data_IF_617476739335
#
_entry.id   IF_617476739335
#
_cell.length_a   1.000
_cell.length_b   1.000
_cell.length_c   1.000
_cell.angle_alpha   90.00
_cell.angle_beta   90.00
_cell.angle_gamma   90.00
#
_symmetry.space_group_name_H-M   'P 1'
#
loop_
_entity.id
_entity.type
_entity.pdbx_description
1 polymer ?
#
# COMPACT_ATOMS: atom_id res chain seq x y z
N UNK A 1 -10.75 -7.83 6.03
CA UNK A 1 -9.44 -9.09 5.28
C UNK A 1 -7.98 -8.76 6.14
N UNK A 2 -7.42 -9.84 7.05
CA UNK A 2 -6.02 -9.04 7.63
C UNK A 2 -4.79 -9.68 6.45
N UNK A 3 -4.07 -8.74 6.73
CA UNK A 3 -2.99 -8.43 5.92
C UNK A 3 -1.80 -8.73 6.76
N UNK A 4 -0.60 -9.57 6.38
CA UNK A 4 0.26 -9.50 7.11
C UNK A 4 2.11 -9.51 5.95
N UNK A 5 2.88 -7.82 6.09
CA UNK A 5 3.82 -7.69 5.21
C UNK A 5 4.85 -7.56 6.21
N UNK A 6 6.04 -7.68 5.25
CA UNK A 6 7.42 -7.37 5.64
C UNK A 6 7.74 -5.90 4.68
N UNK A 7 7.73 -4.77 4.77
CA UNK A 7 8.64 -3.81 3.86
C UNK A 7 9.35 -2.88 4.90
N UNK A 8 10.14 -3.04 3.28
CA UNK A 8 11.85 -1.88 3.37
C UNK A 8 11.62 -0.87 2.53
N UNK A 9 12.00 0.20 2.86
CA UNK A 9 12.48 1.24 2.09
C UNK A 9 13.80 1.40 1.31
N UNK A 10 14.30 1.34 0.38
CA UNK A 10 15.52 0.89 -0.39
C UNK A 10 15.66 2.30 -0.97
N UNK A 11 16.70 1.95 -1.74
CA UNK A 11 17.23 3.37 -2.40
C UNK A 11 17.32 2.39 -4.39
N UNK A 12 17.66 3.52 -4.81
CA UNK A 12 17.57 2.98 -6.63
C UNK A 12 18.36 2.15 -6.59
N UNK A 13 19.94 2.05 -6.37
CA UNK A 13 20.94 1.02 -6.79
C UNK A 13 20.16 -0.24 -6.27
N UNK A 14 19.99 -0.46 -4.78
CA UNK A 14 18.73 -1.65 -4.31
C UNK A 14 18.52 -2.42 -5.55
N UNK A 15 16.89 -1.20 -5.71
CA UNK A 15 15.55 -1.24 -6.36
C UNK A 15 15.44 -2.02 -7.67
N UNK A 16 17.11 -1.43 -8.38
CA UNK A 16 17.27 -1.77 -9.71
C UNK A 16 18.36 -3.02 -9.85
N UNK A 17 18.97 -3.73 -8.45
CA UNK A 17 19.12 -4.84 -8.26
C UNK A 17 18.27 -5.41 -8.17
N UNK A 18 17.50 -5.26 -7.32
CA UNK A 18 16.58 -6.28 -7.37
C UNK A 18 15.19 -6.83 -8.44
N UNK A 19 15.27 -5.30 -9.07
CA UNK A 19 14.38 -5.35 -10.25
C UNK A 19 15.32 -6.22 -11.66
N UNK A 20 16.15 -6.46 -11.51
CA UNK A 20 16.90 -7.25 -12.67
C UNK A 20 17.65 -8.85 -11.89
N UNK A 21 16.48 -9.13 -10.30
CA UNK A 21 17.32 -9.99 -9.78
C UNK A 21 15.88 -11.45 -10.32
N UNK A 22 14.97 -10.38 -10.56
CA UNK A 22 13.76 -11.74 -10.78
C UNK A 22 12.73 -11.37 -11.88
N UNK A 23 12.47 -12.79 -12.02
CA UNK A 23 11.21 -12.49 -12.93
C UNK A 23 9.68 -12.40 -12.79
N UNK A 24 9.29 -11.07 -13.20
CA UNK A 24 8.35 -10.68 -12.78
C UNK A 24 6.76 -10.70 -13.64
N UNK A 25 6.06 -11.39 -12.53
CA UNK A 25 4.70 -11.69 -13.07
C UNK A 25 4.01 -10.76 -14.08
N UNK A 26 3.42 -9.34 -12.93
CA UNK A 26 2.97 -8.90 -13.45
C UNK A 26 3.33 -7.06 -12.92
N UNK A 27 3.49 -6.52 -13.73
CA UNK A 27 3.40 -4.91 -14.08
C UNK A 27 2.55 -4.09 -13.93
N UNK A 28 2.09 -3.21 -12.33
CA UNK A 28 1.41 -2.35 -12.88
C UNK A 28 1.38 -1.17 -12.38
N UNK A 29 0.64 0.12 -13.13
CA UNK A 29 0.47 1.64 -12.55
C UNK A 29 -0.91 1.47 -11.96
N UNK A 30 -0.24 1.83 -10.74
CA UNK A 30 -1.53 2.74 -9.65
C UNK A 30 -1.33 3.99 -9.09
N UNK A 31 -2.85 4.64 -9.22
CA UNK A 31 -2.73 5.82 -8.72
C UNK A 31 -3.41 5.75 -7.68
N UNK A 32 -2.73 6.56 -6.74
CA UNK A 32 -3.14 6.81 -4.94
C UNK A 32 -3.69 7.55 -4.64
N UNK A 33 -4.94 8.15 -4.50
CA UNK A 33 -5.31 9.24 -3.78
C UNK A 33 -5.78 8.99 -2.47
N UNK A 34 -5.06 10.23 -1.29
CA UNK A 34 -4.41 9.89 -0.33
C UNK A 34 -5.73 10.85 0.48
N UNK A 35 -6.59 10.29 1.58
CA UNK A 35 -7.68 11.08 2.05
C UNK A 35 -7.26 11.42 3.57
N UNK A 36 -7.76 12.83 4.04
CA UNK A 36 -7.51 12.89 5.66
C UNK A 36 -8.92 13.42 5.96
N UNK A 37 -9.01 13.63 7.66
CA UNK A 37 -10.00 14.49 8.46
C UNK A 37 -9.42 15.63 8.45
N UNK A 38 -10.29 16.58 9.00
CA UNK A 38 -10.06 17.90 10.12
C UNK A 38 -9.48 17.57 11.36
N UNK A 39 -10.18 16.88 12.23
CA UNK A 39 -9.53 16.11 13.33
C UNK A 39 -8.44 15.48 14.17
N UNK A 40 -7.77 14.88 12.86
CA UNK A 40 -7.18 14.35 12.97
C UNK A 40 -6.96 12.88 13.42
N UNK A 41 -8.69 12.60 14.01
CA UNK A 41 -8.92 11.16 14.23
C UNK A 41 -8.18 10.23 13.35
N UNK A 42 -8.54 9.80 11.95
CA UNK A 42 -7.35 8.71 11.04
C UNK A 42 -6.27 8.40 11.83
N UNK A 43 -5.19 9.50 11.54
CA UNK A 43 -3.89 9.19 12.39
C UNK A 43 -4.06 9.13 13.51
N UNK A 44 -4.92 9.53 14.30
CA UNK A 44 -4.10 9.00 15.84
C UNK A 44 -4.86 7.53 15.99
N UNK A 45 -5.82 7.22 15.06
CA UNK A 45 -6.60 5.49 15.23
C UNK A 45 -5.86 4.87 14.17
N UNK A 46 -4.49 5.59 13.49
CA UNK A 46 -3.97 4.96 12.39
C UNK A 46 -4.58 4.41 11.30
N UNK A 47 -5.70 4.51 11.05
CA UNK A 47 -6.51 4.38 9.89
C UNK A 47 -6.07 5.32 8.30
N UNK A 48 -5.36 4.72 7.19
CA UNK A 48 -5.64 5.32 6.37
C UNK A 48 -6.78 4.74 5.42
N UNK A 49 -6.96 5.79 4.47
CA UNK A 49 -7.75 5.94 3.16
C UNK A 49 -7.18 6.53 2.32
N UNK A 50 -7.42 5.73 1.39
CA UNK A 50 -7.29 5.89 -0.16
C UNK A 50 -8.38 5.35 -1.50
N UNK A 51 -8.17 5.95 -2.61
CA UNK A 51 -8.86 5.46 -3.53
C UNK A 51 -7.65 5.09 -4.55
N UNK A 52 -7.43 4.07 -4.79
CA UNK A 52 -6.68 3.69 -5.89
C UNK A 52 -7.30 3.13 -7.21
N UNK A 53 -6.69 3.75 -8.16
CA UNK A 53 -7.15 3.69 -9.44
C UNK A 53 -6.26 2.62 -10.32
N UNK A 54 -6.80 1.37 -10.85
CA UNK A 54 -5.70 0.78 -11.64
C UNK A 54 -6.50 0.70 -13.15
N UNK A 55 -5.80 1.29 -14.00
CA UNK A 55 -6.63 1.43 -15.37
C UNK A 55 -8.00 2.48 -14.92
N UNK A 56 -9.02 1.56 -15.71
CA UNK A 56 -10.60 2.20 -15.80
C UNK A 56 -11.57 1.60 -13.98
N UNK A 57 -10.14 1.14 -13.11
CA UNK A 57 -11.17 0.40 -12.47
C UNK A 57 -10.30 1.21 -10.69
N UNK A 58 -11.52 1.86 -9.93
CA UNK A 58 -10.93 2.25 -8.98
C UNK A 58 -11.82 2.24 -7.65
N UNK A 59 -11.21 1.62 -6.83
CA UNK A 59 -11.62 0.98 -5.24
C UNK A 59 -11.15 1.97 -4.40
N UNK A 60 -12.01 2.11 -2.91
CA UNK A 60 -11.77 3.00 -1.85
C UNK A 60 -11.00 1.56 -1.17
N UNK A 61 -9.92 2.01 -0.36
CA UNK A 61 -8.88 0.96 0.38
C UNK A 61 -8.95 1.63 2.08
N UNK A 62 -9.28 0.99 2.68
CA UNK A 62 -8.81 1.13 3.98
C UNK A 62 -8.59 0.57 5.07
N UNK A 63 -6.92 0.91 5.43
CA UNK A 63 -6.50 0.11 5.76
C UNK A 63 -6.22 0.63 7.41
N UNK A 64 -6.33 -0.19 8.66
CA UNK A 64 -6.65 -0.32 9.66
C UNK A 64 -4.81 -1.05 10.13
N UNK A 65 -3.95 0.04 10.60
CA UNK A 65 -2.72 -0.49 11.11
C UNK A 65 -2.87 -1.20 12.81
N UNK A 66 -2.57 -2.03 12.84
CA UNK A 66 -2.71 -2.89 14.14
C UNK A 66 -1.50 -3.15 15.28
N UNK A 67 -0.50 -3.00 14.79
CA UNK A 67 1.08 -2.93 15.32
C UNK A 67 1.70 -1.79 15.14
N UNK A 68 2.42 -2.00 16.44
CA UNK A 68 3.82 -0.44 16.07
C UNK A 68 4.73 -0.27 14.49
N UNK A 69 4.95 0.85 14.49
CA UNK A 69 6.17 1.14 13.61
C UNK A 69 7.12 -0.23 13.82
N UNK A 70 7.07 -1.30 12.65
CA UNK A 70 8.36 -2.01 12.10
C UNK A 70 8.22 -2.14 10.92
N UNK A 71 9.01 -3.04 10.59
CA UNK A 71 9.19 -3.38 9.36
C UNK A 71 7.97 -4.70 9.21
N UNK A 72 7.56 -5.44 9.96
CA UNK A 72 6.78 -6.08 10.06
C UNK A 72 5.48 -5.44 10.42
N UNK A 73 4.15 -5.39 9.40
CA UNK A 73 3.19 -4.80 9.25
C UNK A 73 2.17 -5.49 9.38
N UNK A 74 1.08 -5.21 10.33
CA UNK A 74 0.45 -6.37 10.54
C UNK A 74 -1.42 -5.46 10.29
N UNK A 75 -2.08 -5.37 8.94
CA UNK A 75 -3.07 -4.19 9.19
C UNK A 75 -4.17 -5.23 8.90
N UNK A 76 -5.92 -4.82 9.03
CA UNK A 76 -7.04 -4.91 8.36
C UNK A 76 -7.29 -4.10 7.23
N UNK A 77 -6.85 -4.49 6.38
CA UNK A 77 -7.93 -3.93 4.86
C UNK A 77 -9.36 -4.55 4.36
N UNK A 78 -9.76 -3.16 4.36
CA UNK A 78 -11.19 -3.59 3.45
C UNK A 78 -11.09 -2.62 2.35
N UNK A 79 -11.89 -2.95 1.58
CA UNK A 79 -12.02 -2.05 0.14
C UNK A 79 -13.48 -2.13 0.01
N UNK A 80 -14.12 -1.33 -0.90
CA UNK A 80 -15.44 -0.60 -0.98
C UNK A 80 -15.31 0.02 -3.03
N UNK A 81 -15.67 -0.82 -3.75
CA UNK A 81 -16.34 0.03 -5.01
C UNK A 81 -16.38 1.57 -4.78
N UNK A 82 -16.30 2.10 -5.72
CA UNK A 82 -16.49 3.70 -6.17
C UNK A 82 -16.22 3.73 -8.50
N UNK A 83 -17.01 4.48 -8.53
CA UNK A 83 -16.74 5.17 -9.81
C UNK A 83 -15.94 6.75 -10.06
N UNK A 84 -15.78 6.89 -8.91
CA UNK A 84 -14.85 8.18 -9.04
C UNK A 84 -14.10 8.72 -7.86
N UNK A 85 -13.32 9.65 -8.19
CA UNK A 85 -12.53 9.78 -7.11
C UNK A 85 -12.60 11.35 -6.73
N UNK A 86 -13.52 11.19 -5.46
CA UNK A 86 -14.24 13.13 -5.22
C UNK A 86 -13.06 13.34 -4.59
N UNK A 87 -13.06 15.15 -4.31
CA UNK A 87 -12.65 16.01 -3.52
C UNK A 87 -13.26 15.52 -2.20
N UNK A 88 -13.88 15.47 -2.08
CA UNK A 88 -14.64 15.07 -0.36
C UNK A 88 -15.60 13.94 -0.99
N UNK A 89 -15.40 12.99 0.98
CA UNK A 89 -15.69 11.69 0.95
C UNK A 89 -16.86 12.58 1.84
N UNK A 90 -17.97 12.46 1.61
CA UNK A 90 -19.09 12.59 2.81
C UNK A 90 -19.27 12.23 4.24
N UNK A 91 -19.56 12.46 5.34
CA UNK A 91 -19.06 12.08 6.55
C UNK A 91 -20.03 10.74 6.70
N UNK A 92 -21.26 10.49 6.41
CA UNK A 92 -21.79 9.28 6.01
C UNK A 92 -20.75 8.51 5.37
N UNK A 93 -20.30 8.32 4.41
CA UNK A 93 -19.96 7.26 3.71
C UNK A 93 -18.18 7.32 4.32
N UNK A 94 -17.68 8.19 5.13
CA UNK A 94 -16.83 8.20 6.28
C UNK A 94 -16.99 7.07 7.03
N UNK A 95 -17.71 7.46 7.74
CA UNK A 95 -18.32 6.53 9.17
C UNK A 95 -18.67 4.77 8.61
N UNK A 96 -19.40 5.22 7.70
CA UNK A 96 -19.64 3.55 7.55
C UNK A 96 -18.23 2.85 6.75
N UNK A 97 -17.25 3.54 5.75
CA UNK A 97 -16.47 2.85 5.53
C UNK A 97 -15.11 2.63 6.62
N UNK A 98 -14.95 3.45 7.59
CA UNK A 98 -13.86 3.44 8.41
C UNK A 98 -14.40 2.69 9.83
N UNK A 99 -15.79 2.69 9.86
CA UNK A 99 -16.24 2.52 11.25
C UNK A 99 -15.97 3.29 12.51
N UNK A 100 -15.79 4.62 11.95
CA UNK A 100 -15.43 6.34 12.80
C UNK A 100 -15.93 7.12 12.45
N UNK A 101 -16.54 7.83 13.64
CA UNK A 101 -16.76 9.59 13.23
C UNK A 101 -16.38 9.94 13.00
N UNK A 102 -15.25 10.31 11.95
CA UNK A 102 -14.45 11.15 11.52
C UNK A 102 -14.88 12.53 10.90
N UNK A 103 -16.37 12.72 10.11
CA UNK A 103 -16.60 13.81 9.25
C UNK A 103 -16.21 13.48 8.32
N UNK A 104 -16.52 14.74 7.53
CA UNK A 104 -16.12 14.91 5.99
C UNK A 104 -14.48 14.23 5.77
N UNK A 105 -13.97 13.70 4.93
CA UNK A 105 -12.37 13.49 4.29
C UNK A 105 -12.02 13.97 2.80
N UNK A 106 -11.28 14.84 3.28
CA UNK A 106 -10.73 15.59 2.06
C UNK A 106 -9.18 14.93 1.44
N UNK A 107 -9.49 14.90 -0.22
CA UNK A 107 -8.30 14.51 -0.75
C UNK A 107 -7.18 15.44 -0.86
N UNK A 108 -5.96 14.60 -0.12
CA UNK A 108 -4.70 15.30 0.29
C UNK A 108 -3.92 15.39 -1.20
N UNK A 109 -3.72 14.63 -1.78
CA UNK A 109 -2.99 14.26 -2.83
C UNK A 109 -2.84 13.05 -3.87
N UNK A 110 -2.00 13.12 -4.55
CA UNK A 110 -1.60 11.67 -5.08
C UNK A 110 -0.30 11.48 -5.43
N UNK A 111 -0.46 9.85 -5.43
CA UNK A 111 1.08 9.41 -5.53
C UNK A 111 0.61 7.86 -6.73
N UNK A 112 1.82 8.01 -7.81
CA UNK A 112 1.58 6.71 -9.10
C UNK A 112 2.98 5.67 -8.55
N UNK A 113 2.69 5.24 -8.62
CA UNK A 113 3.31 3.89 -8.09
C UNK A 113 3.24 2.51 -9.29
N UNK A 114 4.72 2.52 -9.62
CA UNK A 114 4.60 1.20 -10.62
C UNK A 114 5.27 0.10 -10.01
N UNK A 115 4.31 -1.14 -9.63
CA UNK A 115 4.41 -2.12 -8.97
C UNK A 115 5.02 -3.16 -9.36
N UNK A 116 6.05 -4.27 -9.65
CA UNK A 116 6.37 -5.00 -10.12
C UNK A 116 5.67 -6.41 -9.48
N UNK A 117 5.54 -7.13 -9.21
CA UNK A 117 4.89 -8.38 -8.18
C UNK A 117 5.12 -10.01 -8.96
N UNK A 118 5.45 -10.54 -8.09
CA UNK A 118 5.68 -12.22 -8.06
C UNK A 118 4.81 -12.75 -6.70
N UNK A 119 4.21 -13.89 -7.58
CA UNK A 119 4.04 -15.01 -6.05
C UNK A 119 4.82 -16.22 -5.88
N UNK A 120 5.78 -16.72 -4.74
CA UNK A 120 6.53 -17.68 -4.93
C UNK A 120 6.19 -18.34 -3.58
N UNK A 121 5.92 -19.58 -3.64
CA UNK A 121 5.50 -20.38 -2.05
C UNK A 121 4.42 -19.61 -0.97
N UNK A 122 3.61 -19.05 -1.54
CA UNK A 122 2.88 -18.53 -1.01
C UNK A 122 2.87 -16.79 -0.38
N UNK A 123 4.08 -16.42 -0.95
CA UNK A 123 4.46 -15.17 -0.47
C UNK A 123 4.39 -14.29 -1.85
N UNK A 124 4.02 -12.86 -2.39
CA UNK A 124 3.57 -12.20 -2.65
C UNK A 124 4.95 -11.02 -2.69
N UNK A 125 5.83 -10.94 -3.48
CA UNK A 125 6.92 -10.24 -3.68
C UNK A 125 6.69 -9.14 -4.27
N UNK A 126 6.65 -7.62 -3.47
CA UNK A 126 5.92 -6.29 -4.80
C UNK A 126 7.32 -5.65 -4.36
N UNK A 127 7.34 -4.93 -5.48
CA UNK A 127 8.85 -4.42 -5.67
C UNK A 127 8.10 -2.88 -6.29
N UNK A 128 8.44 -1.49 -5.35
CA UNK A 128 7.24 -0.53 -5.91
C UNK A 128 8.33 0.58 -5.88
N UNK A 129 7.99 1.02 -7.25
CA UNK A 129 8.47 2.94 -7.41
C UNK A 129 7.17 3.93 -7.50
N UNK A 130 7.35 4.49 -6.56
CA UNK A 130 6.46 5.78 -6.39
C UNK A 130 6.86 7.00 -6.55
N UNK A 131 6.08 7.66 -7.23
CA UNK A 131 6.49 9.41 -7.55
C UNK A 131 5.11 9.94 -7.02
N UNK A 132 5.55 10.86 -6.23
CA UNK A 132 4.68 11.82 -5.48
C UNK A 132 5.48 13.25 -5.38
N UNK A 133 4.56 14.25 -5.94
CA UNK A 133 4.96 15.40 -6.19
C UNK A 133 6.33 15.31 -7.28
N UNK A 134 7.78 16.01 -6.47
CA UNK A 134 8.94 15.92 -7.55
C UNK A 134 9.99 14.61 -6.90
N UNK A 135 9.31 14.02 -5.62
CA UNK A 135 10.19 12.43 -5.40
C UNK A 135 9.93 11.43 -5.50
N UNK A 136 10.77 10.68 -5.98
CA UNK A 136 10.20 9.00 -6.33
C UNK A 136 10.65 8.37 -4.90
N UNK A 137 10.49 7.36 -4.56
CA UNK A 137 10.60 6.47 -3.37
C UNK A 137 10.38 5.02 -3.64
N UNK A 138 11.10 4.10 -3.17
CA UNK A 138 11.32 2.76 -3.82
C UNK A 138 11.08 1.69 -2.40
N UNK A 139 10.36 1.08 -2.46
CA UNK A 139 9.95 0.24 -1.64
C UNK A 139 10.54 -1.56 -1.87
N UNK A 140 10.53 -2.41 -1.03
CA UNK A 140 10.28 -3.82 -0.94
C UNK A 140 9.19 -4.63 0.06
N UNK A 141 8.61 -5.30 -0.78
CA UNK A 141 7.18 -5.39 0.03
C UNK A 141 7.07 -7.58 0.08
N UNK A 142 7.34 -8.16 0.76
CA UNK A 142 6.84 -9.32 0.60
C UNK A 142 5.59 -9.79 1.86
N UNK A 143 4.27 -10.09 0.96
CA UNK A 143 2.99 -9.98 1.76
C UNK A 143 2.65 -11.48 1.62
N UNK A 144 2.11 -12.40 2.96
CA UNK A 144 2.08 -13.90 2.81
C UNK A 144 1.14 -14.02 4.47
N UNK A 145 -0.06 -14.81 4.34
CA UNK A 145 -0.95 -15.42 5.18
C UNK A 145 -0.42 -15.88 6.39
N UNK A 146 0.31 -17.08 6.36
CA UNK A 146 0.41 -17.80 7.63
C UNK A 146 2.14 -17.91 7.60
N UNK A 147 2.83 -17.93 6.65
CA UNK A 147 4.35 -18.62 6.63
C UNK A 147 5.12 -17.44 4.95
N UNK A 148 6.08 -16.77 5.95
CA UNK A 148 6.98 -15.83 4.97
C UNK A 148 7.98 -17.34 4.05
N UNK A 149 8.08 -17.03 2.74
CA UNK A 149 8.62 -17.85 1.80
C UNK A 149 10.34 -17.41 2.16
N UNK A 150 11.06 -18.48 3.08
CA UNK A 150 12.58 -18.38 3.37
C UNK A 150 13.37 -18.42 1.96
N UNK A 151 13.18 -18.80 0.77
CA UNK A 151 13.68 -18.58 -0.36
C UNK A 151 13.73 -17.00 -0.92
N UNK A 152 12.61 -16.44 -0.70
CA UNK A 152 12.38 -15.16 -1.11
C UNK A 152 13.16 -14.12 0.34
N UNK A 153 13.35 -14.51 1.23
CA UNK A 153 13.75 -13.67 2.48
C UNK A 153 15.26 -13.90 2.04
N UNK A 154 15.99 -15.02 1.85
CA UNK A 154 17.50 -15.49 1.63
C UNK A 154 18.09 -14.63 0.82
N UNK A 155 16.84 -14.48 -0.54
CA UNK A 155 17.96 -14.19 -1.62
C UNK A 155 16.97 -12.81 -1.60
N UNK A 156 16.55 -12.13 -1.32
CA UNK A 156 16.69 -10.50 -0.46
C UNK A 156 17.66 -10.00 0.22
N UNK A 157 17.78 -10.98 1.20
CA UNK A 157 18.91 -10.25 1.89
C UNK A 157 20.10 -10.65 1.67
N UNK A 158 20.53 -11.32 0.58
CA UNK A 158 21.97 -11.00 -0.24
C UNK A 158 22.04 -10.44 -1.23
N UNK A 159 20.88 -10.02 -1.75
CA UNK A 159 21.04 -8.70 -2.54
C UNK A 159 20.68 -7.54 -1.75
N UNK A 160 21.61 -7.28 -0.13
CA UNK A 160 21.55 -6.09 0.52
C UNK A 160 19.96 -5.46 1.06
N UNK A 161 18.61 -6.30 0.88
CA UNK A 161 17.52 -6.15 1.84
C UNK A 161 17.49 -6.09 3.21
#
# INVERSE_FOLDING_TARGET
>A
MTETEIKSMIDKDLYESILNAFTWEKVREQTNYYYTDKAGILREKRIMVRIRVVGEVAKIQVKLHKNENSPLQICEENEFETEEVPDIINAELAKEITGEDVGELYKMGCAVTIRNSLVHNGSELCLDKTTYFDKTDYEVEVEYEEKISADLLMKLTSLGV
#
